data_IF_366242459786
#
_entry.id   IF_366242459786
#
_cell.length_a   1.000
_cell.length_b   1.000
_cell.length_c   1.000
_cell.angle_alpha   90.00
_cell.angle_beta   90.00
_cell.angle_gamma   90.00
#
_symmetry.space_group_name_H-M   'P 1'
#
loop_
_entity.id
_entity.type
_entity.pdbx_description
1 polymer ?
#
# COMPACT_ATOMS: atom_id res chain seq x y z
N UNK A 1 59.16 10.19 -32.25
CA UNK A 1 58.18 11.09 -31.90
C UNK A 1 59.50 12.37 -31.36
N UNK A 2 59.15 13.11 -31.60
CA UNK A 2 60.06 14.22 -31.34
C UNK A 2 59.15 15.55 -30.08
N UNK A 3 60.27 15.75 -28.99
CA UNK A 3 59.60 16.19 -27.83
C UNK A 3 58.53 17.12 -28.12
N UNK A 4 58.31 17.74 -28.90
CA UNK A 4 57.25 18.54 -29.25
C UNK A 4 56.08 18.26 -30.00
N UNK A 5 55.66 16.81 -30.74
CA UNK A 5 54.93 16.04 -30.81
C UNK A 5 54.44 15.93 -29.34
N UNK A 6 55.51 15.06 -28.30
CA UNK A 6 54.73 14.64 -27.01
C UNK A 6 53.93 15.43 -26.07
N UNK A 7 54.42 16.70 -26.54
CA UNK A 7 53.62 18.04 -25.30
C UNK A 7 52.78 18.41 -26.37
N UNK A 8 52.40 18.00 -27.78
CA UNK A 8 50.89 18.47 -28.29
C UNK A 8 50.20 17.45 -27.96
N UNK A 9 50.52 16.13 -27.64
CA UNK A 9 49.75 14.81 -27.36
C UNK A 9 49.14 15.20 -25.93
N UNK A 10 50.27 15.22 -25.19
CA UNK A 10 49.93 16.00 -23.62
C UNK A 10 48.71 16.74 -23.13
N UNK A 11 49.16 17.90 -24.11
CA UNK A 11 48.67 19.03 -23.89
C UNK A 11 47.16 18.73 -24.47
N UNK A 12 46.66 18.14 -25.49
CA UNK A 12 45.44 17.51 -26.49
C UNK A 12 44.86 16.98 -25.13
N UNK A 13 45.78 15.71 -24.71
CA UNK A 13 44.84 14.47 -23.64
C UNK A 13 44.34 15.62 -22.29
N UNK A 14 44.82 16.47 -22.03
CA UNK A 14 44.44 17.11 -20.66
C UNK A 14 42.86 18.25 -20.65
N UNK A 15 43.27 18.38 -22.22
CA UNK A 15 41.67 18.83 -22.76
C UNK A 15 40.53 18.40 -22.51
N UNK A 16 41.23 17.24 -23.37
CA UNK A 16 39.92 15.96 -23.75
C UNK A 16 39.96 15.56 -22.23
N UNK A 17 40.62 15.54 -21.01
CA UNK A 17 40.28 15.11 -19.95
C UNK A 17 39.29 16.33 -18.97
N UNK A 18 39.75 17.52 -19.37
CA UNK A 18 39.01 18.17 -18.71
C UNK A 18 37.23 18.19 -19.33
N UNK A 19 37.35 18.20 -20.71
CA UNK A 19 35.72 18.13 -21.58
C UNK A 19 34.68 17.04 -20.54
N UNK A 20 36.10 15.55 -20.48
CA UNK A 20 34.79 14.92 -20.00
C UNK A 20 34.53 14.90 -18.57
N UNK A 21 35.85 15.53 -17.84
CA UNK A 21 34.78 15.64 -16.78
C UNK A 21 34.14 16.81 -16.44
N UNK A 22 33.51 17.94 -17.58
CA UNK A 22 32.87 18.54 -17.53
C UNK A 22 31.45 17.70 -18.10
N UNK A 23 31.40 17.26 -18.99
CA UNK A 23 30.54 16.55 -19.28
C UNK A 23 29.81 15.60 -18.27
N UNK A 24 30.41 15.04 -17.62
CA UNK A 24 30.66 13.80 -16.52
C UNK A 24 29.51 14.69 -15.22
N UNK A 25 29.78 15.92 -14.88
CA UNK A 25 29.67 16.64 -14.16
C UNK A 25 27.94 17.28 -14.27
N UNK A 26 27.73 17.16 -15.44
CA UNK A 26 26.76 17.82 -16.44
C UNK A 26 25.73 16.70 -16.24
N UNK A 27 25.94 15.75 -16.83
CA UNK A 27 25.36 14.04 -16.79
C UNK A 27 24.90 13.94 -15.09
N UNK A 28 25.88 13.62 -14.18
CA UNK A 28 25.38 13.50 -12.83
C UNK A 28 24.35 14.49 -12.29
N UNK A 29 24.29 15.61 -12.68
CA UNK A 29 23.20 16.83 -12.39
C UNK A 29 21.82 16.43 -12.62
N UNK A 30 21.94 16.06 -14.06
CA UNK A 30 21.17 15.57 -15.27
C UNK A 30 20.19 14.94 -14.32
N UNK A 31 20.89 13.58 -13.89
CA UNK A 31 20.56 12.40 -13.53
C UNK A 31 19.82 13.10 -11.89
N UNK A 32 20.90 13.86 -11.08
CA UNK A 32 19.49 14.00 -9.73
C UNK A 32 18.72 14.79 -9.90
N UNK A 33 18.63 15.15 -11.08
CA UNK A 33 17.29 15.99 -11.75
C UNK A 33 16.25 14.73 -11.82
N UNK A 34 16.48 14.13 -12.90
CA UNK A 34 15.74 12.62 -13.10
C UNK A 34 15.60 12.22 -12.04
N UNK A 35 16.05 11.74 -10.83
CA UNK A 35 15.82 11.10 -10.04
C UNK A 35 14.78 11.94 -9.15
N UNK A 36 14.99 12.87 -8.79
CA UNK A 36 13.94 13.99 -7.88
C UNK A 36 12.26 13.84 -9.07
N UNK A 37 12.59 14.01 -9.82
CA UNK A 37 11.57 14.40 -11.12
C UNK A 37 10.36 12.76 -10.87
N UNK A 38 11.15 11.88 -10.90
CA UNK A 38 10.59 10.19 -10.43
C UNK A 38 9.98 10.63 -9.09
N UNK A 39 10.82 10.58 -8.42
CA UNK A 39 9.92 10.99 -6.87
C UNK A 39 8.84 11.49 -6.87
N UNK A 40 8.74 13.07 -6.93
CA UNK A 40 7.79 13.81 -7.18
C UNK A 40 6.48 12.99 -8.26
N UNK A 41 6.43 12.67 -9.28
CA UNK A 41 6.05 12.02 -10.39
C UNK A 41 5.08 10.64 -9.13
N UNK A 42 6.19 9.82 -8.50
CA UNK A 42 5.82 9.08 -7.05
C UNK A 42 4.78 9.36 -6.30
N UNK A 43 5.27 9.91 -6.26
CA UNK A 43 3.78 11.15 -4.91
C UNK A 43 2.95 11.84 -5.82
N UNK A 44 3.25 12.19 -6.73
CA UNK A 44 1.45 12.78 -7.68
C UNK A 44 0.63 11.29 -8.27
N UNK A 45 1.22 10.25 -8.36
CA UNK A 45 0.74 8.93 -8.57
C UNK A 45 0.08 8.55 -7.15
N UNK A 46 0.63 8.58 -6.39
CA UNK A 46 0.06 7.94 -5.05
C UNK A 46 -1.05 8.93 -4.73
N UNK A 47 -0.87 10.10 -4.73
CA UNK A 47 -1.97 11.08 -4.53
C UNK A 47 -3.37 10.83 -5.29
N UNK A 48 -2.99 10.66 -6.60
CA UNK A 48 -4.22 10.01 -7.65
C UNK A 48 -5.41 8.51 -6.64
N UNK A 49 -4.06 7.73 -6.79
CA UNK A 49 -4.49 6.45 -5.85
C UNK A 49 -5.22 6.90 -5.07
N UNK A 50 -4.66 7.44 -4.21
CA UNK A 50 -5.39 7.91 -2.82
C UNK A 50 -6.86 8.62 -2.62
N UNK A 51 -6.67 9.64 -3.50
CA UNK A 51 -8.32 10.36 -3.72
C UNK A 51 -9.15 9.57 -4.67
N UNK A 52 -8.67 8.20 -5.51
CA UNK A 52 -9.46 7.47 -6.21
C UNK A 52 -10.29 6.01 -5.20
N UNK A 53 -9.09 5.58 -4.13
CA UNK A 53 -9.73 5.03 -2.88
C UNK A 53 -10.70 6.03 -2.28
N UNK A 54 -10.35 7.12 -1.69
CA UNK A 54 -11.44 7.52 -0.72
C UNK A 54 -12.83 8.07 -1.43
N UNK A 55 -12.69 7.83 -2.91
CA UNK A 55 -14.30 8.35 -3.54
C UNK A 55 -14.87 6.79 -3.76
N UNK A 56 -13.84 5.94 -4.08
CA UNK A 56 -14.66 4.31 -3.89
C UNK A 56 -15.02 4.21 -2.53
N UNK A 57 -14.22 4.11 -1.49
CA UNK A 57 -14.51 3.93 -0.04
C UNK A 57 -16.02 4.68 0.42
N UNK A 58 -16.31 6.09 0.08
CA UNK A 58 -17.42 7.17 0.31
C UNK A 58 -18.28 6.57 -0.26
N UNK A 59 -18.33 5.77 -1.88
CA UNK A 59 -19.50 4.93 -2.26
C UNK A 59 -19.82 3.96 -1.52
N UNK A 60 -18.81 3.06 -1.25
CA UNK A 60 -19.01 1.79 -1.06
C UNK A 60 -19.45 1.73 0.13
N UNK A 61 -18.84 2.09 0.88
CA UNK A 61 -19.22 2.31 2.61
C UNK A 61 -20.44 2.03 3.45
N UNK A 62 -22.04 2.52 2.92
CA UNK A 62 -22.94 2.33 3.26
C UNK A 62 -23.13 0.81 2.80
N UNK A 63 -23.04 0.27 1.64
CA UNK A 63 -23.23 -0.95 1.63
C UNK A 63 -21.99 -2.46 2.15
N UNK A 64 -20.98 -1.49 2.48
CA UNK A 64 -20.02 -2.57 3.47
C UNK A 64 -20.04 -2.52 4.75
N UNK A 65 -20.62 -1.32 5.14
CA UNK A 65 -20.99 -1.40 6.79
C UNK A 65 -22.03 -2.38 7.15
N UNK A 66 -23.19 -1.98 6.44
CA UNK A 66 -24.58 -3.08 6.27
C UNK A 66 -23.84 -4.56 6.49
N UNK A 67 -22.97 -4.94 5.88
CA UNK A 67 -22.13 -6.44 5.24
C UNK A 67 -21.81 -6.72 6.85
N UNK A 68 -20.64 -5.53 7.30
CA UNK A 68 -19.95 -5.58 8.18
C UNK A 68 -20.23 -5.95 9.55
N UNK A 69 -21.61 -4.96 9.37
CA UNK A 69 -22.50 -5.69 10.91
C UNK A 69 -23.47 -6.85 10.96
N UNK A 70 -24.24 -7.55 9.36
CA UNK A 70 -24.97 -8.14 9.65
C UNK A 70 -24.31 -9.81 9.46
N UNK A 71 -23.28 -9.51 8.90
CA UNK A 71 -22.32 -11.03 8.32
C UNK A 71 -21.18 -10.77 8.99
N UNK A 72 -20.57 -10.09 9.93
CA UNK A 72 -19.26 -9.97 10.85
C UNK A 72 -19.90 -10.16 12.18
N UNK A 73 -20.91 -9.06 12.17
CA UNK A 73 -21.71 -8.99 13.86
C UNK A 73 -20.37 -7.93 14.70
N UNK A 74 -20.05 -7.09 13.46
CA UNK A 74 -19.26 -5.79 14.25
C UNK A 74 -20.39 -4.74 14.73
N UNK A 75 -19.91 -3.97 16.23
CA UNK A 75 -20.78 -3.16 16.69
C UNK A 75 -20.08 -1.95 16.60
N UNK A 76 -18.38 -1.85 16.79
CA UNK A 76 -18.16 -0.94 16.28
C UNK A 76 -17.31 -0.39 15.02
N UNK A 77 -17.76 0.53 14.06
CA UNK A 77 -16.95 0.79 12.57
C UNK A 77 -16.72 2.25 12.34
N UNK A 78 -15.62 2.52 12.19
CA UNK A 78 -14.66 3.50 11.95
C UNK A 78 -14.40 3.97 10.78
N UNK A 79 -14.42 4.81 10.04
CA UNK A 79 -13.81 4.92 8.83
C UNK A 79 -12.16 5.76 9.25
N UNK A 80 -11.37 6.15 8.33
CA UNK A 80 -10.15 6.55 8.08
C UNK A 80 -9.59 6.84 9.52
N UNK A 81 -9.12 6.14 10.13
CA UNK A 81 -8.85 5.81 11.49
C UNK A 81 -7.43 5.63 11.59
N UNK A 82 -6.56 6.48 12.18
CA UNK A 82 -5.33 6.70 12.29
C UNK A 82 -4.54 6.78 13.88
N UNK A 83 -3.50 6.27 14.27
CA UNK A 83 -3.17 5.89 15.03
C UNK A 83 -1.62 6.69 15.13
N UNK A 84 -1.24 7.63 15.94
CA UNK A 84 -0.06 7.82 16.04
C UNK A 84 1.15 7.25 17.43
N UNK A 85 2.20 7.16 17.04
CA UNK A 85 3.27 6.22 18.54
C UNK A 85 4.58 6.71 17.81
N UNK A 86 4.95 8.06 18.74
CA UNK A 86 6.24 8.16 18.32
C UNK A 86 5.94 8.96 17.36
N UNK A 87 7.26 8.70 16.25
CA UNK A 87 7.28 9.19 14.75
C UNK A 87 6.63 8.22 13.91
N UNK A 88 6.01 7.11 14.21
CA UNK A 88 5.22 5.91 13.66
C UNK A 88 3.43 6.44 13.43
N UNK A 89 2.79 6.46 12.30
CA UNK A 89 1.54 6.20 12.00
C UNK A 89 1.20 5.56 11.20
N UNK A 90 0.19 4.54 11.26
CA UNK A 90 -0.75 3.43 10.90
C UNK A 90 -2.07 4.19 10.69
N UNK A 91 -2.35 4.51 9.43
CA UNK A 91 -3.95 4.96 8.85
C UNK A 91 -4.56 3.37 8.22
N UNK A 92 -5.42 3.52 8.44
CA UNK A 92 -6.75 2.09 8.25
C UNK A 92 -8.26 2.74 7.50
N UNK A 93 -8.04 2.32 6.41
CA UNK A 93 -9.69 2.65 5.69
C UNK A 93 -10.77 2.96 6.61
N UNK A 94 -10.67 1.63 7.04
CA UNK A 94 -11.94 0.90 7.99
C UNK A 94 -11.48 0.01 9.15
N UNK A 95 -11.87 0.21 10.20
CA UNK A 95 -11.74 -0.55 11.26
C UNK A 95 -12.79 -0.86 11.78
N UNK A 96 -13.38 -1.87 12.30
CA UNK A 96 -14.60 -2.64 12.49
C UNK A 96 -14.23 -3.60 13.96
N UNK A 97 -14.86 -3.72 14.86
CA UNK A 97 -14.73 -4.51 16.26
C UNK A 97 -15.94 -4.64 16.97
N UNK A 98 -16.30 -5.93 17.35
CA UNK A 98 -16.74 -6.44 18.46
C UNK A 98 -16.09 -6.52 19.98
N UNK A 99 -17.36 -6.89 21.22
CA UNK A 99 -17.03 -7.46 22.05
C UNK A 99 -17.73 -8.92 22.25
N UNK A 100 -17.41 -9.49 23.74
CA UNK A 100 -18.44 -10.30 23.63
C UNK A 100 -17.93 -12.11 23.44
N UNK A 101 -19.02 -12.52 22.47
CA UNK A 101 -18.64 -13.92 22.06
C UNK A 101 -18.22 -13.95 20.86
N UNK A 102 -17.94 -12.55 20.02
CA UNK A 102 -17.62 -13.01 18.79
C UNK A 102 -16.10 -11.83 19.13
N UNK A 103 -15.73 -11.34 19.80
CA UNK A 103 -14.33 -10.89 20.00
C UNK A 103 -13.09 -10.26 19.07
N UNK A 104 -14.05 -9.96 18.20
CA UNK A 104 -12.87 -9.76 16.63
C UNK A 104 -12.07 -8.30 16.56
N UNK A 105 -11.62 -8.35 15.78
CA UNK A 105 -11.22 -7.28 14.93
C UNK A 105 -11.44 -7.32 13.62
N UNK A 106 -11.36 -6.24 12.58
CA UNK A 106 -11.54 -6.75 11.36
C UNK A 106 -11.30 -5.34 10.83
N UNK A 107 -10.04 -6.07 10.07
CA UNK A 107 -9.36 -4.08 9.30
C UNK A 107 -9.65 -4.60 7.97
N UNK A 108 -9.75 -3.38 7.04
CA UNK A 108 -10.10 -3.32 5.72
C UNK A 108 -10.07 -1.98 4.69
N UNK A 109 -8.89 -2.48 3.97
CA UNK A 109 -8.07 -2.01 3.11
C UNK A 109 -9.12 -1.68 1.74
N UNK A 110 -9.31 -0.01 1.38
CA UNK A 110 -9.99 0.40 -0.29
C UNK A 110 -8.96 0.18 -0.60
N UNK A 111 -9.25 -1.03 -2.21
CA UNK A 111 -8.25 -0.14 -3.26
C UNK A 111 -9.06 -0.64 -4.57
N UNK A 112 -8.87 0.49 -5.54
CA UNK A 112 -9.39 0.42 -6.88
C UNK A 112 -9.46 -0.56 -7.92
N UNK A 113 -7.50 -0.77 -7.64
CA UNK A 113 -7.31 -1.81 -8.37
C UNK A 113 -6.16 -2.94 -7.43
N UNK A 114 -6.73 -3.87 -7.14
CA UNK A 114 -6.01 -4.11 -6.30
C UNK A 114 -4.42 -5.51 -7.56
N UNK A 115 -3.63 -5.12 -6.84
CA UNK A 115 -1.99 -5.67 -6.89
C UNK A 115 -1.30 -6.50 -5.91
N UNK A 116 -0.18 -7.17 -6.19
CA UNK A 116 0.26 -8.36 -4.96
C UNK A 116 0.76 -7.40 -3.64
N UNK A 117 1.29 -5.52 -3.87
CA UNK A 117 1.54 -4.63 -3.04
C UNK A 117 0.81 -4.51 -2.30
N UNK A 118 -0.56 -4.85 -2.73
CA UNK A 118 -2.15 -4.10 -1.91
C UNK A 118 -1.95 -5.08 -0.95
N UNK A 119 -1.82 -6.43 -1.14
CA UNK A 119 -1.95 -7.39 -0.28
C UNK A 119 -0.90 -7.31 1.10
N UNK A 120 0.14 -7.61 0.31
CA UNK A 120 1.69 -7.41 1.14
C UNK A 120 0.84 -6.04 2.13
N UNK A 121 0.51 -4.96 1.63
CA UNK A 121 0.23 -3.76 2.65
C UNK A 121 -0.64 -3.68 3.80
N UNK A 122 -1.27 -4.79 3.04
CA UNK A 122 -2.87 -5.44 4.58
C UNK A 122 -1.93 -6.11 5.39
N UNK A 123 -1.39 -7.33 5.03
CA UNK A 123 -0.77 -7.75 5.59
C UNK A 123 0.19 -7.72 6.44
N UNK A 124 1.18 -5.57 6.41
CA UNK A 124 1.52 -5.27 6.90
C UNK A 124 1.26 -4.73 8.56
N UNK A 125 0.08 -4.35 7.92
CA UNK A 125 -0.90 -3.29 8.43
C UNK A 125 -1.37 -4.10 9.67
N UNK A 126 -1.91 -5.22 9.59
CA UNK A 126 -2.55 -6.43 10.57
C UNK A 126 -1.22 -6.73 11.56
N UNK A 127 -0.18 -7.03 10.88
CA UNK A 127 1.12 -7.50 11.75
C UNK A 127 1.65 -6.22 12.86
N UNK A 128 1.44 -4.47 12.45
CA UNK A 128 1.62 -4.05 13.00
C UNK A 128 0.75 -3.43 14.08
N UNK A 129 -0.44 -3.65 13.87
CA UNK A 129 -1.59 -3.66 14.58
C UNK A 129 -1.57 -3.40 15.87
N UNK A 130 -1.34 -4.56 16.90
CA UNK A 130 -1.00 -4.09 18.31
C UNK A 130 -0.35 -3.62 18.76
N UNK A 131 0.68 -3.06 17.82
CA UNK A 131 1.55 -1.75 18.25
C UNK A 131 0.69 -0.82 18.53
N UNK A 132 -0.32 -0.44 17.27
CA UNK A 132 -0.66 0.90 17.44
C UNK A 132 -2.00 0.84 18.03
N UNK A 133 -3.03 -0.62 18.52
CA UNK A 133 -4.34 -0.69 18.87
C UNK A 133 -4.18 -1.42 20.24
N UNK A 134 -3.40 -1.45 21.36
CA UNK A 134 -3.01 -2.49 22.29
C UNK A 134 -4.22 -2.98 22.66
N UNK A 135 -5.28 -2.48 23.06
CA UNK A 135 -6.26 -2.12 23.39
C UNK A 135 -7.50 -3.63 22.80
N UNK A 136 -6.90 -3.60 21.19
CA UNK A 136 -7.45 -4.51 20.47
C UNK A 136 -7.26 -5.64 20.28
N UNK A 137 -5.55 -5.96 20.99
CA UNK A 137 -4.66 -6.72 20.61
C UNK A 137 -5.22 -8.45 20.63
N UNK A 138 -6.36 -8.44 21.93
CA UNK A 138 -6.60 -9.57 22.68
C UNK A 138 -7.93 -10.41 21.59
N UNK A 139 -8.36 -9.30 20.30
CA UNK A 139 -9.18 -9.58 19.75
C UNK A 139 -8.84 -11.03 18.33
N UNK A 140 -9.80 -11.93 18.34
CA UNK A 140 -9.51 -12.47 16.71
C UNK A 140 -9.44 -11.37 15.67
N UNK A 141 -8.43 -11.29 14.86
CA UNK A 141 -7.58 -10.23 14.30
C UNK A 141 -7.82 -10.81 12.65
N UNK A 142 -8.55 -10.17 11.98
CA UNK A 142 -9.20 -10.06 10.06
C UNK A 142 -8.46 -9.26 9.35
N UNK A 143 -7.89 -9.59 8.45
CA UNK A 143 -7.89 -8.67 7.33
C UNK A 143 -9.10 -8.79 6.15
N UNK A 144 -9.30 -7.79 5.29
CA UNK A 144 -10.09 -7.97 4.06
C UNK A 144 -9.59 -6.89 3.43
N UNK A 145 -9.89 -7.09 1.90
CA UNK A 145 -9.57 -6.03 0.78
C UNK A 145 -10.71 -6.00 -0.11
N UNK A 146 -11.17 -4.50 0.22
CA UNK A 146 -12.20 -3.99 -0.67
C UNK A 146 -11.89 -3.38 -2.06
N UNK A 147 -12.09 -4.12 -3.30
CA UNK A 147 -11.46 -3.65 -4.69
C UNK A 147 -12.94 -3.78 -5.60
N UNK A 148 -12.21 -2.42 -6.44
CA UNK A 148 -13.07 -2.57 -8.33
C UNK A 148 -12.73 -3.47 -8.65
N UNK A 149 -11.50 -3.67 -8.65
CA UNK A 149 -10.71 -4.43 -9.98
C UNK A 149 -9.87 -5.33 -9.21
N UNK A 150 -9.97 -6.74 -9.60
CA UNK A 150 -8.47 -7.74 -9.17
C UNK A 150 -8.73 -8.88 -10.41
N UNK A 151 -7.36 -9.32 -11.08
CA UNK A 151 -7.43 -10.70 -11.49
C UNK A 151 -7.49 -11.59 -10.90
N UNK A 152 -7.76 -12.81 -11.29
CA UNK A 152 -8.03 -14.10 -10.90
C UNK A 152 -6.62 -14.41 -10.24
N UNK A 153 -5.26 -14.21 -10.46
CA UNK A 153 -4.46 -15.00 -9.74
C UNK A 153 -4.55 -14.01 -8.87
N UNK A 154 -4.34 -12.47 -8.64
CA UNK A 154 -5.05 -11.70 -7.48
C UNK A 154 -5.77 -11.70 -6.64
N UNK A 155 -7.01 -12.09 -7.08
CA UNK A 155 -8.24 -13.29 -5.58
C UNK A 155 -7.24 -14.16 -5.10
N UNK A 156 -6.46 -15.36 -6.19
CA UNK A 156 -6.03 -16.28 -5.48
C UNK A 156 -5.27 -16.04 -4.06
N UNK A 157 -4.37 -15.13 -4.91
CA UNK A 157 -3.33 -14.67 -3.54
C UNK A 157 -4.02 -13.73 -2.67
N UNK A 158 -5.03 -13.07 -2.52
CA UNK A 158 -5.62 -12.48 -1.44
C UNK A 158 -6.47 -14.33 -0.71
N UNK A 159 -7.08 -14.93 -1.42
CA UNK A 159 -7.61 -16.08 -0.31
C UNK A 159 -6.35 -17.04 0.58
N UNK A 160 -5.16 -17.31 -0.13
CA UNK A 160 -4.22 -18.17 -0.25
C UNK A 160 -3.42 -16.83 1.59
N UNK A 161 -3.91 -15.64 1.28
CA UNK A 161 -3.24 -14.94 2.02
C UNK A 161 -3.75 -15.15 3.87
N UNK A 162 -4.96 -15.77 3.52
CA UNK A 162 -5.88 -15.83 4.19
C UNK A 162 -6.89 -14.65 4.79
N UNK A 163 -7.25 -13.84 3.77
CA UNK A 163 -7.68 -12.42 3.51
C UNK A 163 -9.08 -12.68 2.83
N UNK A 164 -10.13 -12.02 4.11
CA UNK A 164 -11.12 -11.24 3.22
C UNK A 164 -11.65 -10.81 1.81
N UNK A 165 -12.07 -10.90 0.91
CA UNK A 165 -12.17 -10.32 -0.31
C UNK A 165 -13.78 -9.73 -0.54
N UNK A 166 -13.38 -8.18 -0.66
CA UNK A 166 -15.26 -7.78 -1.31
C UNK A 166 -14.91 -7.30 -2.39
N UNK A 167 -15.87 -7.55 -3.38
CA UNK A 167 -15.83 -6.70 -4.48
C UNK A 167 -16.35 -5.70 -4.81
N UNK A 168 -16.25 -4.01 -4.87
CA UNK A 168 -16.84 -3.24 -5.11
C UNK A 168 -17.63 -2.80 -6.82
N UNK A 169 -18.87 -2.68 -6.94
CA UNK A 169 -19.38 -2.34 -8.05
C UNK A 169 -20.45 -1.68 -7.99
N UNK A 170 -20.92 -0.40 -8.66
CA UNK A 170 -21.92 0.45 -8.87
C UNK A 170 -22.55 0.68 -7.38
N UNK A 171 -21.20 1.28 -6.45
CA UNK A 171 -21.65 1.52 -5.28
C UNK A 171 -21.50 0.35 -4.01
N UNK A 172 -22.12 -0.69 -4.81
CA UNK A 172 -22.39 -1.95 -3.83
C UNK A 172 -20.89 -2.68 -3.43
N UNK A 173 -20.88 -3.10 -2.46
CA UNK A 173 -19.89 -4.10 -1.46
C UNK A 173 -20.40 -5.61 -1.39
N UNK A 174 -20.00 -6.39 -1.95
CA UNK A 174 -20.08 -8.12 -2.51
C UNK A 174 -18.98 -8.80 -1.51
N UNK A 175 -19.16 -8.92 -0.38
CA UNK A 175 -18.26 -10.17 -0.36
C UNK A 175 -18.05 -11.35 -0.99
N UNK A 176 -16.80 -12.24 -1.81
CA UNK A 176 -16.63 -12.70 -1.97
C UNK A 176 -16.30 -14.13 -1.25
N UNK A 177 -17.11 -15.43 -1.58
CA UNK A 177 -17.36 -16.57 -0.54
C UNK A 177 -16.40 -17.92 -0.98
N UNK A 178 -15.34 -17.90 -1.79
CA UNK A 178 -14.86 -18.96 -2.22
C UNK A 178 -15.14 -20.18 -1.69
N UNK A 179 -15.61 -21.81 -2.63
CA UNK A 179 -15.94 -22.50 -1.86
C UNK A 179 -14.00 -23.27 -1.16
N UNK A 180 -14.61 -23.35 0.16
CA UNK A 180 -13.54 -23.82 1.17
C UNK A 180 -12.63 -23.06 1.27
N UNK A 181 -12.95 -21.83 1.57
CA UNK A 181 -12.11 -20.35 1.96
C UNK A 181 -12.46 -20.53 3.36
N UNK A 182 -11.21 -20.00 4.20
CA UNK A 182 -10.87 -20.18 5.46
C UNK A 182 -9.91 -18.96 5.98
N UNK A 183 -10.31 -17.69 6.76
CA UNK A 183 -9.97 -16.92 6.81
C UNK A 183 -8.75 -16.77 7.70
N UNK A 184 -7.63 -16.52 7.57
CA UNK A 184 -6.37 -16.30 9.01
C UNK A 184 -6.59 -15.32 9.78
N UNK A 185 -6.47 -15.97 10.80
CA UNK A 185 -6.92 -15.33 12.23
C UNK A 185 -5.77 -14.64 12.44
N UNK A 186 -4.77 -13.38 12.36
CA UNK A 186 -3.90 -13.17 12.33
C UNK A 186 -3.81 -12.59 14.16
N UNK A 187 -4.10 -12.61 14.61
CA UNK A 187 -4.15 -12.94 16.88
C UNK A 187 -2.31 -13.06 16.90
N UNK A 188 -1.89 -12.74 17.68
CA UNK A 188 -0.33 -12.36 18.00
C UNK A 188 0.35 -14.06 17.98
N UNK A 189 0.94 -14.62 17.08
CA UNK A 189 1.80 -15.23 16.97
C UNK A 189 3.11 -15.00 18.35
#
# INVERSE_FOLDING_TARGET
MTDEELKELVASLAIAQQETARQFQETSRQQKQTDRQLKELGIQIGGIGNKFGSFTEGMAFPSMEKILRKQFGLETISTNTKSFKGNRELELDVLGYSNGDSNKVVIVEVKSHLNEKGIEQVLKMLQEFPFFFPELAHKKRYGMIATVAASKEIKQKVAEAGLYLGIIHDEQFKLMKPKGFEPKNFDVA
#
